data_IF_054649824273
#
_entry.id   IF_054649824273
#
_cell.length_a   1.000
_cell.length_b   1.000
_cell.length_c   1.000
_cell.angle_alpha   90.00
_cell.angle_beta   90.00
_cell.angle_gamma   90.00
#
_symmetry.space_group_name_H-M   'P 1'
#
loop_
_entity.id
_entity.type
_entity.pdbx_description
1 polymer ?
#
# COMPACT_ATOMS: atom_id res chain seq x y z
N UNK A 1 43.56 -12.56 21.87
CA UNK A 1 43.97 -11.90 20.79
C UNK A 1 42.77 -11.54 20.13
N UNK A 2 42.97 -10.26 19.47
CA UNK A 2 42.17 -9.53 18.42
C UNK A 2 42.29 -9.74 17.24
N UNK A 3 41.39 -11.05 16.51
CA UNK A 3 41.50 -11.42 15.15
C UNK A 3 40.84 -11.19 14.33
N UNK A 4 41.42 -10.18 13.20
CA UNK A 4 40.68 -9.31 12.13
C UNK A 4 40.21 -10.43 11.48
N UNK A 5 38.99 -10.30 10.88
CA UNK A 5 37.99 -10.83 10.02
C UNK A 5 38.77 -10.34 8.38
N UNK A 6 39.34 -11.28 7.68
CA UNK A 6 39.66 -11.13 6.07
C UNK A 6 38.74 -11.97 5.46
N UNK A 7 38.24 -12.46 5.26
CA UNK A 7 37.02 -12.67 4.74
C UNK A 7 36.80 -11.84 3.30
N UNK A 8 36.12 -12.33 2.30
CA UNK A 8 35.36 -11.73 0.99
C UNK A 8 33.90 -10.78 1.89
N UNK A 9 33.69 -11.52 2.79
CA UNK A 9 32.45 -10.98 2.87
C UNK A 9 32.48 -9.64 3.97
N UNK A 10 33.85 -9.76 4.76
CA UNK A 10 34.39 -8.91 6.10
C UNK A 10 34.81 -7.52 5.07
N UNK A 11 35.72 -7.82 3.91
CA UNK A 11 36.22 -7.04 3.35
C UNK A 11 35.02 -6.00 3.07
N UNK A 12 34.29 -6.45 1.78
CA UNK A 12 32.84 -6.02 1.17
C UNK A 12 32.25 -5.34 2.15
N UNK A 13 32.18 -5.37 3.77
CA UNK A 13 30.94 -5.23 4.33
C UNK A 13 31.75 -3.69 5.23
N UNK A 14 33.38 -4.15 5.13
CA UNK A 14 34.14 -2.60 5.84
C UNK A 14 33.69 -1.72 5.14
N UNK A 15 34.12 -1.90 3.48
CA UNK A 15 34.10 -1.33 2.74
C UNK A 15 32.86 -0.49 2.50
N UNK A 16 31.85 -1.19 2.67
CA UNK A 16 30.62 -0.28 2.16
C UNK A 16 30.45 0.42 3.37
N UNK A 17 30.87 0.18 4.58
CA UNK A 17 30.36 0.98 6.03
C UNK A 17 31.52 2.14 5.58
N UNK A 18 32.66 1.71 5.45
CA UNK A 18 33.61 3.39 5.17
C UNK A 18 33.36 4.03 4.27
N UNK A 19 32.26 3.41 3.13
CA UNK A 19 32.33 4.18 1.76
C UNK A 19 30.67 5.35 2.53
N UNK A 20 29.96 4.71 3.15
CA UNK A 20 28.69 5.82 3.86
C UNK A 20 29.09 6.49 4.87
N UNK A 21 30.54 6.40 5.44
CA UNK A 21 30.74 7.78 6.52
C UNK A 21 31.51 8.76 6.43
N UNK A 22 31.35 9.93 7.15
CA UNK A 22 32.18 10.82 7.28
C UNK A 22 33.14 10.51 8.77
N UNK A 23 33.99 10.10 8.21
CA UNK A 23 35.51 9.94 9.49
C UNK A 23 36.07 11.48 10.11
N UNK A 24 35.73 12.25 9.42
CA UNK A 24 36.15 13.69 9.90
C UNK A 24 35.02 14.65 10.98
N UNK A 25 33.91 13.86 11.20
CA UNK A 25 32.31 14.31 12.24
C UNK A 25 33.49 13.27 13.04
N UNK A 26 32.97 14.48 14.10
CA UNK A 26 33.27 13.75 15.92
C UNK A 26 31.54 13.01 16.05
N UNK A 27 31.97 11.48 15.99
CA UNK A 27 30.94 10.41 17.03
C UNK A 27 30.62 11.05 17.90
N UNK A 28 31.08 11.64 18.95
CA UNK A 28 30.19 12.34 20.35
C UNK A 28 29.49 13.12 19.92
N UNK A 29 29.67 14.09 18.88
CA UNK A 29 28.47 15.43 19.10
C UNK A 29 27.83 14.62 17.72
N UNK A 30 28.16 15.01 17.08
CA UNK A 30 26.77 14.08 15.97
C UNK A 30 27.07 12.75 15.32
N UNK A 31 26.55 11.75 15.88
CA UNK A 31 26.81 10.25 14.98
C UNK A 31 26.15 10.00 13.69
N UNK A 32 24.98 10.62 13.61
CA UNK A 32 24.79 10.57 12.69
C UNK A 32 25.34 10.99 11.15
N UNK A 33 25.57 11.53 11.62
CA UNK A 33 26.86 12.96 10.46
C UNK A 33 28.18 11.77 10.33
N UNK A 34 28.74 11.18 11.47
CA UNK A 34 29.73 10.74 11.15
C UNK A 34 28.99 9.32 11.08
N UNK A 35 28.65 8.51 11.02
CA UNK A 35 28.05 7.39 10.32
C UNK A 35 27.40 7.36 8.87
N UNK A 36 26.59 8.54 8.43
CA UNK A 36 26.03 8.24 7.49
C UNK A 36 26.32 9.64 6.20
N UNK A 37 27.10 10.47 6.86
CA UNK A 37 27.17 11.81 6.78
C UNK A 37 27.70 11.98 4.87
N UNK A 38 28.28 10.66 4.68
CA UNK A 38 28.95 10.70 3.41
C UNK A 38 27.89 9.88 2.24
N UNK A 39 27.08 9.13 2.62
CA UNK A 39 25.47 8.99 1.96
C UNK A 39 24.78 9.54 1.85
N UNK A 40 24.58 10.65 2.88
CA UNK A 40 23.42 11.30 2.68
C UNK A 40 23.54 12.41 1.62
N UNK A 41 25.09 12.67 1.76
CA UNK A 41 25.46 13.96 0.51
C UNK A 41 25.58 13.28 -0.65
N UNK A 42 26.21 12.29 -1.23
CA UNK A 42 26.29 11.02 -2.04
C UNK A 42 25.02 10.25 -2.87
N UNK A 43 23.72 10.35 -1.89
CA UNK A 43 22.73 9.41 -1.89
C UNK A 43 21.88 10.46 -3.19
N UNK A 44 21.97 9.90 -4.95
CA UNK A 44 21.00 10.69 -5.65
C UNK A 44 19.52 9.25 -5.47
N UNK A 45 18.65 10.96 -5.57
CA UNK A 45 17.33 10.59 -5.43
C UNK A 45 16.75 10.43 -6.73
N UNK A 46 16.12 9.00 -6.61
CA UNK A 46 15.47 8.37 -8.08
C UNK A 46 14.51 9.71 -8.15
N UNK A 47 13.42 9.85 -9.05
CA UNK A 47 13.14 10.75 -9.95
C UNK A 47 11.78 10.34 -9.20
N UNK A 48 10.65 11.30 -8.08
CA UNK A 48 9.69 10.57 -7.78
C UNK A 48 9.52 10.23 -6.33
N UNK A 49 11.08 9.94 -5.92
CA UNK A 49 11.08 9.33 -4.62
C UNK A 49 11.03 10.74 -3.37
N UNK A 50 10.55 10.74 -2.74
CA UNK A 50 10.51 12.05 -1.17
C UNK A 50 11.83 11.12 -0.07
N UNK A 51 11.73 10.36 -0.35
CA UNK A 51 12.74 9.06 0.60
C UNK A 51 13.89 8.72 0.34
N UNK A 52 15.02 8.50 0.92
CA UNK A 52 15.91 7.78 0.63
C UNK A 52 16.65 7.05 1.60
N UNK A 53 16.85 5.74 2.16
CA UNK A 53 17.81 5.13 3.24
C UNK A 53 18.44 4.20 2.25
N UNK A 54 19.52 3.02 2.96
CA UNK A 54 20.38 2.03 2.82
C UNK A 54 18.88 1.14 2.49
N UNK A 55 18.29 0.95 2.86
CA UNK A 55 17.06 0.13 2.71
C UNK A 55 16.17 0.24 1.04
N UNK A 56 16.29 0.98 1.23
CA UNK A 56 15.16 1.76 0.06
C UNK A 56 16.02 1.80 -1.34
N UNK A 57 17.29 1.90 -1.32
CA UNK A 57 18.35 1.81 -2.74
C UNK A 57 18.18 -0.32 -2.94
N UNK A 58 18.51 -0.81 -1.65
CA UNK A 58 18.21 -2.32 -1.62
C UNK A 58 16.47 -2.70 -2.44
N UNK A 59 16.09 -1.97 -1.40
CA UNK A 59 14.34 -2.22 -2.72
C UNK A 59 14.16 -1.72 -4.04
N UNK A 60 14.65 -1.06 -3.91
CA UNK A 60 14.32 -0.07 -5.25
C UNK A 60 14.83 -1.13 -6.32
N UNK A 61 16.17 -1.38 -6.56
CA UNK A 61 17.04 -2.46 -7.47
C UNK A 61 16.68 -3.65 -7.20
N UNK A 62 15.58 -4.68 -6.95
CA UNK A 62 14.71 -5.19 -6.18
C UNK A 62 13.84 -5.55 -7.43
N UNK A 63 12.72 -3.99 -7.10
CA UNK A 63 12.02 -3.56 -7.94
C UNK A 63 11.96 -3.79 -9.34
N UNK A 64 13.01 -3.33 -9.74
CA UNK A 64 13.85 -3.45 -11.05
C UNK A 64 13.97 -4.74 -11.82
N UNK A 65 14.28 -5.39 -10.32
CA UNK A 65 14.64 -7.10 -11.43
C UNK A 65 13.17 -7.96 -11.62
N UNK A 66 12.05 -7.43 -10.11
CA UNK A 66 10.99 -8.16 -10.68
C UNK A 66 9.89 -7.51 -11.42
N UNK A 67 10.08 -6.64 -12.15
CA UNK A 67 9.60 -5.87 -13.26
C UNK A 67 8.91 -6.42 -14.40
N UNK A 68 11.16 -7.60 -14.47
CA UNK A 68 11.13 -8.28 -16.01
C UNK A 68 10.17 -9.48 -15.49
N UNK A 69 9.65 -9.94 -14.14
CA UNK A 69 8.85 -10.93 -14.19
C UNK A 69 7.66 -11.32 -13.75
N UNK A 70 7.07 -10.49 -13.67
CA UNK A 70 5.61 -10.56 -13.34
C UNK A 70 4.73 -10.13 -14.36
N UNK A 71 4.16 -10.90 -15.62
CA UNK A 71 3.26 -10.28 -16.74
C UNK A 71 2.63 -9.09 -16.17
N UNK A 72 1.73 -9.16 -15.38
CA UNK A 72 1.17 -7.84 -14.78
C UNK A 72 1.20 -6.92 -14.47
N UNK A 73 2.59 -6.95 -14.54
CA UNK A 73 3.45 -5.68 -14.46
C UNK A 73 3.18 -4.65 -15.64
N UNK A 74 3.49 -5.58 -17.06
CA UNK A 74 3.59 -5.74 -18.18
C UNK A 74 2.20 -4.07 -18.17
N UNK A 75 0.85 -4.49 -17.89
CA UNK A 75 -0.47 -3.88 -18.20
C UNK A 75 -0.12 -2.76 -17.51
N UNK A 76 0.69 -2.37 -15.93
CA UNK A 76 0.65 -0.99 -15.69
C UNK A 76 1.34 -0.17 -16.53
N UNK A 77 2.80 -0.56 -17.31
CA UNK A 77 3.29 0.27 -17.65
C UNK A 77 3.13 0.67 -19.12
N UNK A 78 2.07 -0.33 -20.01
CA UNK A 78 1.96 0.25 -21.42
C UNK A 78 0.94 1.53 -21.40
N UNK A 79 1.98 2.74 -21.44
CA UNK A 79 1.68 3.67 -21.40
C UNK A 79 0.50 4.27 -22.70
N UNK A 80 0.67 3.71 -23.82
CA UNK A 80 0.01 3.63 -25.39
C UNK A 80 -1.54 3.12 -25.02
N UNK A 81 -1.39 2.17 -24.47
CA UNK A 81 -2.19 0.83 -24.37
C UNK A 81 -3.42 2.01 -23.38
N UNK A 82 -3.03 2.62 -22.13
CA UNK A 82 -3.54 3.07 -20.74
C UNK A 82 -4.14 4.32 -21.58
N UNK A 83 -3.08 5.19 -22.84
CA UNK A 83 -3.64 6.41 -22.94
C UNK A 83 -4.76 6.21 -24.38
N UNK A 84 -4.57 5.19 -24.82
CA UNK A 84 -5.71 4.91 -26.01
C UNK A 84 -7.08 4.02 -25.19
N UNK A 85 -7.05 3.86 -24.53
CA UNK A 85 -8.51 2.91 -23.66
C UNK A 85 -8.99 4.40 -23.02
N UNK A 86 -7.93 5.19 -22.18
CA UNK A 86 -8.37 6.46 -21.85
C UNK A 86 -9.84 6.32 -20.30
N UNK A 87 -10.74 7.06 -20.24
CA UNK A 87 -11.02 7.17 -19.12
C UNK A 87 -12.58 6.25 -18.72
N UNK A 88 -12.21 5.57 -20.65
CA UNK A 88 -13.65 4.59 -20.55
C UNK A 88 -14.21 3.54 -19.38
N UNK A 89 -13.19 3.24 -19.10
CA UNK A 89 -13.26 2.00 -18.03
C UNK A 89 -14.26 2.88 -16.63
N UNK A 90 -13.75 4.12 -16.51
CA UNK A 90 -14.63 4.62 -15.67
C UNK A 90 -15.77 5.41 -15.84
N UNK A 91 -16.26 5.24 -17.24
CA UNK A 91 -17.24 6.09 -17.79
C UNK A 91 -18.48 5.32 -18.40
N UNK A 92 -18.51 3.83 -18.72
CA UNK A 92 -18.75 3.21 -19.20
C UNK A 92 -19.12 2.02 -18.12
N UNK A 93 -18.88 1.74 -17.02
CA UNK A 93 -19.05 1.48 -15.59
C UNK A 93 -20.65 2.24 -15.38
N UNK A 94 -21.60 2.25 -15.53
CA UNK A 94 -22.65 2.55 -15.19
C UNK A 94 -22.98 3.10 -13.96
N UNK A 95 -23.06 2.20 -12.42
CA UNK A 95 -23.37 1.90 -11.74
C UNK A 95 -22.05 3.44 -11.03
N UNK A 96 -20.91 3.47 -11.34
CA UNK A 96 -19.93 4.40 -10.75
C UNK A 96 -20.46 5.60 -11.33
N UNK A 97 -20.65 6.46 -12.28
CA UNK A 97 -20.98 7.62 -12.74
C UNK A 97 -22.71 8.02 -12.41
N UNK A 98 -23.55 7.19 -12.36
CA UNK A 98 -25.12 6.99 -12.10
C UNK A 98 -25.10 7.58 -10.15
N UNK A 99 -23.73 7.09 -9.73
CA UNK A 99 -24.02 7.36 -7.66
C UNK A 99 -23.35 8.73 -8.34
N UNK A 100 -23.06 9.42 -8.42
CA UNK A 100 -22.28 10.86 -8.53
C UNK A 100 -22.69 11.85 -9.33
N UNK A 101 -23.43 12.86 -8.41
CA UNK A 101 -24.32 14.20 -8.59
C UNK A 101 -23.17 15.03 -9.45
N UNK A 102 -22.06 15.08 -9.97
CA UNK A 102 -22.36 16.19 -10.96
C UNK A 102 -21.22 15.15 -11.79
N UNK A 103 -21.54 13.75 -12.28
CA UNK A 103 -21.34 13.60 -13.55
C UNK A 103 -22.67 13.05 -13.96
N UNK A 104 -23.38 12.74 -13.71
CA UNK A 104 -24.72 12.34 -13.38
C UNK A 104 -26.25 13.35 -13.85
N UNK A 105 -26.44 14.29 -14.08
CA UNK A 105 -27.21 15.38 -14.57
C UNK A 105 -29.07 14.92 -13.94
N UNK A 106 -29.02 13.35 -14.11
CA UNK A 106 -30.07 12.97 -13.97
C UNK A 106 -30.21 12.26 -12.72
N UNK A 107 -29.09 12.52 -12.05
CA UNK A 107 -29.26 12.15 -10.42
C UNK A 107 -30.62 12.40 -9.06
N UNK A 108 -31.19 11.55 -8.62
CA UNK A 108 -31.65 11.53 -7.75
C UNK A 108 -31.91 11.46 -6.15
N UNK A 109 -31.52 12.06 -5.32
CA UNK A 109 -31.53 11.97 -3.86
C UNK A 109 -31.98 10.59 -3.43
N UNK A 110 -33.53 10.79 -3.81
CA UNK A 110 -34.98 9.93 -3.20
C UNK A 110 -34.44 8.90 -3.64
N UNK A 111 -33.41 7.98 -4.89
CA UNK A 111 -33.19 6.90 -4.78
C UNK A 111 -32.08 6.32 -4.90
N UNK A 112 -31.34 7.24 -4.00
CA UNK A 112 -29.93 6.56 -4.01
C UNK A 112 -29.52 6.39 -2.03
N UNK A 113 -29.35 5.05 -1.80
CA UNK A 113 -28.90 4.18 -1.00
C UNK A 113 -27.55 4.35 -0.28
N UNK A 114 -26.98 5.11 0.72
CA UNK A 114 -25.66 5.28 0.92
C UNK A 114 -25.18 4.24 1.11
N UNK A 115 -25.93 2.96 1.61
CA UNK A 115 -25.47 1.80 2.28
C UNK A 115 -25.24 0.93 1.25
N UNK A 116 -25.75 1.39 -0.14
CA UNK A 116 -25.64 -0.34 -1.05
C UNK A 116 -24.60 0.26 -1.96
N UNK A 117 -24.04 1.70 -2.17
CA UNK A 117 -23.06 2.41 -2.96
C UNK A 117 -21.73 1.94 -1.96
N UNK A 118 -21.68 2.03 -0.60
CA UNK A 118 -20.78 2.12 0.59
C UNK A 118 -20.13 0.27 0.36
N UNK A 119 -21.32 -0.53 0.06
CA UNK A 119 -21.10 -1.82 0.48
C UNK A 119 -20.31 -2.19 -1.06
N UNK A 120 -20.66 -1.81 -1.93
CA UNK A 120 -20.28 -1.93 -3.62
C UNK A 120 -18.99 -1.75 -3.57
N UNK A 121 -18.52 -0.63 -3.48
CA UNK A 121 -17.08 0.20 -3.30
C UNK A 121 -16.28 -0.43 -2.59
N UNK A 122 -16.58 -0.81 -1.25
CA UNK A 122 -16.17 -1.63 -0.60
C UNK A 122 -15.52 -3.19 -1.39
N UNK A 123 -16.76 -3.26 -1.99
CA UNK A 123 -16.20 -5.38 -2.44
C UNK A 123 -15.06 -5.11 -3.51
N UNK A 124 -14.94 -3.55 -4.58
CA UNK A 124 -13.84 -3.20 -4.91
C UNK A 124 -12.48 -2.58 -4.28
N UNK A 125 -12.51 -2.91 -3.09
CA UNK A 125 -11.21 -2.11 -2.17
C UNK A 125 -11.74 -0.77 -2.08
N UNK A 126 -12.53 -0.22 -2.10
CA UNK A 126 -12.62 1.39 -1.88
C UNK A 126 -13.47 1.83 -0.58
N UNK A 127 -12.64 2.41 0.34
CA UNK A 127 -13.16 2.73 2.02
C UNK A 127 -13.89 4.18 1.85
N UNK A 128 -14.55 4.53 1.63
CA UNK A 128 -14.40 6.32 1.76
C UNK A 128 -15.07 6.83 2.71
N UNK A 129 -15.55 6.18 4.00
CA UNK A 129 -15.88 6.49 5.09
C UNK A 129 -15.62 5.85 6.21
N UNK A 130 -15.56 4.69 6.40
CA UNK A 130 -15.07 3.79 7.23
C UNK A 130 -13.86 2.45 6.37
N UNK A 131 -12.89 1.55 6.89
CA UNK A 131 -12.65 1.11 6.68
C UNK A 131 -13.43 -0.62 7.39
N UNK A 132 -13.30 -1.84 6.66
CA UNK A 132 -14.05 -2.79 7.68
C UNK A 132 -12.85 -3.55 7.63
N UNK A 133 -12.08 -4.32 8.47
CA UNK A 133 -10.98 -5.49 8.72
C UNK A 133 -11.13 -6.02 9.50
N UNK A 134 -11.01 -7.74 8.78
CA UNK A 134 -10.68 -8.59 9.70
C UNK A 134 -9.58 -9.05 10.34
N UNK A 135 -9.47 -8.71 11.57
CA UNK A 135 -7.90 -8.63 12.12
C UNK A 135 -8.09 -10.04 13.19
N UNK A 136 -6.69 -10.65 14.10
CA UNK A 136 -7.00 -11.18 15.35
C UNK A 136 -7.54 -10.25 16.35
N UNK A 137 -7.93 -10.33 17.43
CA UNK A 137 -8.18 -10.02 18.54
C UNK A 137 -6.36 -9.84 19.49
N UNK A 138 -6.41 -8.73 19.99
CA UNK A 138 -5.34 -8.13 20.78
C UNK A 138 -5.12 -8.77 21.91
N UNK A 139 -6.46 -9.19 22.43
CA UNK A 139 -6.21 -10.11 24.02
C UNK A 139 -6.15 -11.53 23.62
N UNK A 140 -6.93 -12.18 22.89
CA UNK A 140 -7.13 -13.76 22.36
C UNK A 140 -6.55 -13.83 20.62
N UNK A 141 -5.25 -13.85 20.18
CA UNK A 141 -4.85 -14.13 18.93
C UNK A 141 -5.50 -15.61 17.73
N UNK A 142 -6.55 -16.06 18.56
CA UNK A 142 -6.76 -17.28 18.15
C UNK A 142 -8.64 -16.81 17.49
N UNK A 143 -9.03 -15.73 18.20
CA UNK A 143 -10.17 -15.01 17.53
C UNK A 143 -10.23 -14.28 16.55
N UNK A 144 -10.91 -14.20 15.93
CA UNK A 144 -10.77 -12.81 14.58
C UNK A 144 -11.81 -11.84 14.91
N UNK A 145 -11.30 -10.78 14.89
CA UNK A 145 -13.14 -9.50 14.71
C UNK A 145 -12.75 -8.48 14.25
N UNK A 146 -13.75 -7.77 13.58
CA UNK A 146 -14.08 -6.58 12.83
C UNK A 146 -13.51 -5.54 13.22
N UNK A 147 -12.72 -5.07 12.85
CA UNK A 147 -11.78 -3.60 13.15
C UNK A 147 -12.97 -2.76 11.92
N UNK A 148 -13.27 -1.57 12.56
CA UNK A 148 -13.73 -0.51 12.09
C UNK A 148 -13.14 1.04 12.73
N UNK A 149 -12.61 1.13 11.43
CA UNK A 149 -11.86 2.69 11.59
C UNK A 149 -12.18 3.47 10.44
N UNK A 150 -12.16 4.77 11.11
CA UNK A 150 -12.89 6.14 9.97
C UNK A 150 -11.54 5.97 8.80
N UNK A 151 -11.99 5.81 7.80
CA UNK A 151 -11.32 6.11 6.16
C UNK A 151 -10.46 7.35 6.85
N UNK A 152 -8.99 6.97 6.59
CA UNK A 152 -8.04 8.56 6.60
C UNK A 152 -8.83 9.72 5.76
N UNK A 153 -9.36 10.52 6.03
CA UNK A 153 -9.21 12.00 5.43
C UNK A 153 -7.77 12.12 4.30
N UNK A 154 -7.98 12.72 3.62
CA UNK A 154 -6.95 13.25 2.19
C UNK A 154 -5.58 13.81 3.14
N UNK A 155 -5.46 13.96 4.56
CA UNK A 155 -4.20 13.82 4.97
C UNK A 155 -4.15 13.13 6.54
N UNK A 156 -2.79 12.55 6.03
CA UNK A 156 -2.14 12.18 7.40
C UNK A 156 -2.76 12.18 9.01
N UNK A 157 -4.15 11.64 9.27
CA UNK A 157 -5.00 11.66 10.46
C UNK A 157 -3.99 10.53 11.34
N UNK A 158 -4.61 10.79 12.99
CA UNK A 158 -3.87 9.69 13.58
C UNK A 158 -5.35 8.80 13.57
N UNK A 159 -4.47 7.66 13.89
CA UNK A 159 -5.77 6.65 13.77
C UNK A 159 -6.94 6.69 14.97
N UNK A 160 -8.24 6.40 14.81
CA UNK A 160 -8.87 6.66 16.20
C UNK A 160 -10.03 5.40 15.40
N UNK A 161 -9.95 4.29 15.96
CA UNK A 161 -10.66 3.39 15.40
C UNK A 161 -11.81 2.39 16.70
N UNK A 162 -12.84 1.87 16.74
CA UNK A 162 -13.70 1.32 17.33
C UNK A 162 -13.78 -0.60 17.06
N UNK A 163 -13.54 -0.91 17.83
CA UNK A 163 -13.69 -2.66 18.23
C UNK A 163 -15.33 -2.81 18.17
N UNK A 164 -15.42 -3.82 17.02
CA UNK A 164 -16.52 -4.76 17.07
C UNK A 164 -16.38 -6.15 17.32
N UNK A 165 -16.75 -6.95 18.21
CA UNK A 165 -16.64 -8.41 18.67
C UNK A 165 -17.81 -8.69 18.28
N UNK A 166 -17.55 -9.62 16.53
CA UNK A 166 -18.28 -10.35 15.94
C UNK A 166 -17.95 -11.98 15.94
N UNK A 167 -18.91 -12.93 16.85
CA UNK A 167 -18.50 -14.31 16.82
C UNK A 167 -18.69 -15.13 15.80
N UNK A 168 -17.77 -16.19 15.72
CA UNK A 168 -17.81 -17.03 14.25
C UNK A 168 -19.04 -17.53 13.70
N UNK A 169 -20.13 -17.54 13.84
CA UNK A 169 -21.59 -18.07 13.32
C UNK A 169 -21.64 -17.07 12.34
N UNK A 170 -21.69 -16.05 12.71
CA UNK A 170 -21.75 -14.74 11.48
C UNK A 170 -20.75 -14.68 9.75
N UNK A 171 -19.95 -15.26 10.21
CA UNK A 171 -19.04 -15.63 8.66
C UNK A 171 -19.20 -16.40 8.05
N UNK A 172 -20.18 -17.34 7.79
CA UNK A 172 -20.33 -18.21 7.29
C UNK A 172 -21.72 -17.50 6.01
N UNK A 173 -22.04 -16.38 6.46
CA UNK A 173 -23.58 -15.76 5.92
C UNK A 173 -22.87 -14.81 4.80
N UNK A 174 -21.79 -13.79 5.02
CA UNK A 174 -21.80 -12.98 4.15
C UNK A 174 -20.58 -13.24 3.08
N UNK A 175 -19.94 -14.73 3.50
CA UNK A 175 -18.97 -14.78 2.20
C UNK A 175 -19.64 -15.82 1.26
N UNK A 176 -20.96 -16.61 1.59
CA UNK A 176 -21.95 -17.67 1.24
C UNK A 176 -22.69 -16.61 -0.18
N UNK A 177 -22.90 -15.57 0.33
CA UNK A 177 -23.68 -14.74 -0.03
C UNK A 177 -22.58 -13.99 -1.26
N UNK A 178 -21.76 -13.30 -0.94
CA UNK A 178 -20.84 -12.68 -2.03
C UNK A 178 -20.37 -13.51 -3.27
N UNK A 179 -20.15 -14.70 -2.49
CA UNK A 179 -19.67 -15.72 -3.73
C UNK A 179 -21.33 -15.92 -4.64
N UNK A 180 -22.36 -16.02 -3.91
CA UNK A 180 -23.68 -16.43 -4.67
C UNK A 180 -24.05 -15.29 -5.56
N UNK A 181 -23.40 -14.25 -5.49
CA UNK A 181 -23.66 -12.77 -6.20
C UNK A 181 -22.53 -12.39 -7.50
N UNK A 182 -21.35 -13.46 -7.31
CA UNK A 182 -20.14 -13.20 -8.49
C UNK A 182 -20.07 -14.37 -9.19
N UNK A 183 -20.50 -15.76 -8.79
CA UNK A 183 -20.51 -16.57 -9.05
C UNK A 183 -21.42 -17.36 -10.64
N UNK A 184 -20.32 -16.37 -12.24
CA UNK A 184 -20.59 -17.32 -13.27
C UNK A 184 -20.17 -16.25 -13.97
N UNK A 185 -19.33 -15.06 -14.00
CA UNK A 185 -18.78 -14.54 -15.41
C UNK A 185 -17.29 -14.60 -15.34
N UNK A 186 -17.22 -15.24 -16.20
CA UNK A 186 -15.15 -15.66 -16.64
C UNK A 186 -14.38 -14.39 -16.26
N UNK A 187 -14.14 -13.75 -15.09
CA UNK A 187 -13.36 -12.55 -15.14
C UNK A 187 -11.85 -13.78 -15.56
N UNK A 188 -11.86 -13.21 -17.32
CA UNK A 188 -10.31 -13.71 -17.88
C UNK A 188 -11.33 -13.94 -19.32
#
# INVERSE_FOLDING_TARGET
ACQICVTTECILTAARIINNMNMSADPGEDFNEFACGRYIKESEFPDGQSFMASYTAVYYQNIIFLRSKFPFYQSCVDEAQIEAVGLEPYFNDTEFTDDWPTLNPDWNEANFDLNEVIARYMAVGVEPIFSITVSYDMEDSTINVLKVRFACLFARGSDSGRRVVVKSSMYALSFSHFYSQFGSGNLF
#
